data_IF_133195515189
#
_entry.id   IF_133195515189
#
_cell.length_a   1.000
_cell.length_b   1.000
_cell.length_c   1.000
_cell.angle_alpha   90.00
_cell.angle_beta   90.00
_cell.angle_gamma   90.00
#
_symmetry.space_group_name_H-M   'P 1'
#
loop_
_entity.id
_entity.type
_entity.pdbx_description
1 polymer ?
#
# COMPACT_ATOMS: atom_id res chain seq x y z
N UNK A 1 -29.34 -2.80 -10.31
CA UNK A 1 -27.95 -2.97 -9.33
C UNK A 1 -27.23 -2.23 -9.46
N UNK A 2 -26.13 -1.54 -8.64
CA UNK A 2 -25.30 -0.72 -8.86
C UNK A 2 -23.78 -2.11 -7.78
N UNK A 3 -23.31 -2.04 -9.09
CA UNK A 3 -22.05 -3.17 -8.74
C UNK A 3 -21.27 -1.43 -8.25
N UNK A 4 -20.91 -1.75 -6.59
CA UNK A 4 -19.43 -1.21 -6.69
C UNK A 4 -18.46 -2.01 -6.67
N UNK A 5 -17.03 -1.07 -6.91
CA UNK A 5 -16.09 -1.73 -7.47
C UNK A 5 -14.75 -0.69 -6.82
N UNK A 6 -14.68 -1.04 -5.42
CA UNK A 6 -14.14 -0.05 -4.26
C UNK A 6 -12.87 -0.85 -3.69
N UNK A 7 -11.63 -0.26 -3.88
CA UNK A 7 -10.27 -0.94 -3.07
C UNK A 7 -10.13 0.98 -2.26
N UNK A 8 -9.76 0.17 -1.06
CA UNK A 8 -8.91 1.20 0.22
C UNK A 8 -7.87 1.05 -0.34
N UNK A 9 -7.28 1.72 -0.21
CA UNK A 9 -5.60 1.81 -1.12
C UNK A 9 -4.41 2.35 0.32
N UNK A 10 -3.71 1.84 0.30
CA UNK A 10 -2.91 2.79 1.96
C UNK A 10 -1.50 2.69 1.11
N UNK A 11 -0.52 4.13 1.20
CA UNK A 11 0.48 4.23 0.91
C UNK A 11 1.19 4.94 2.51
N UNK A 12 2.73 3.78 2.97
CA UNK A 12 3.10 4.74 3.95
C UNK A 12 4.64 4.45 3.04
N UNK A 13 5.23 6.15 3.57
CA UNK A 13 6.55 6.66 2.94
C UNK A 13 7.70 5.32 3.97
N UNK A 14 8.90 4.66 3.37
CA UNK A 14 9.62 3.94 4.04
C UNK A 14 10.61 4.42 3.80
N UNK A 15 10.69 5.69 2.80
CA UNK A 15 12.73 6.08 2.05
C UNK A 15 12.57 7.04 3.81
N UNK A 16 14.06 6.51 4.19
CA UNK A 16 14.89 7.07 4.96
C UNK A 16 15.01 8.24 5.06
N UNK A 17 15.08 9.91 5.56
CA UNK A 17 15.47 10.87 5.55
C UNK A 17 14.87 11.77 4.54
N UNK A 18 13.88 11.29 3.98
CA UNK A 18 13.14 11.69 2.62
C UNK A 18 11.99 12.69 3.99
N UNK A 19 11.48 13.82 2.65
CA UNK A 19 10.49 15.21 3.49
C UNK A 19 9.36 14.01 3.76
N UNK A 20 8.66 12.84 3.27
CA UNK A 20 7.68 12.35 3.93
C UNK A 20 7.76 11.30 4.91
N UNK A 21 8.73 10.69 5.46
CA UNK A 21 9.65 9.89 5.94
C UNK A 21 8.54 9.46 6.87
N UNK A 22 7.79 8.60 7.36
CA UNK A 22 6.67 8.25 8.24
C UNK A 22 5.28 8.21 7.84
N UNK A 23 5.06 9.64 6.82
CA UNK A 23 3.66 9.23 6.04
C UNK A 23 2.97 8.49 5.39
N UNK A 24 0.99 8.18 5.87
CA UNK A 24 0.76 7.46 5.60
C UNK A 24 -0.67 7.53 5.07
N UNK A 25 -0.96 7.26 4.05
CA UNK A 25 -1.67 8.02 3.27
C UNK A 25 -3.15 7.20 2.76
N UNK A 26 -4.37 6.97 3.06
CA UNK A 26 -5.02 6.19 2.83
C UNK A 26 -6.37 6.80 1.71
N UNK A 27 -6.74 5.97 0.92
CA UNK A 27 -8.04 6.64 -0.41
C UNK A 27 -8.23 5.24 -0.70
N UNK A 28 -9.45 5.87 -1.78
CA UNK A 28 -10.38 4.96 -2.33
C UNK A 28 -10.55 5.22 -3.01
N UNK A 29 -9.93 4.24 -4.40
CA UNK A 29 -10.27 4.06 -5.49
C UNK A 29 -11.30 2.77 -6.56
N UNK A 30 -12.13 3.21 -7.05
CA UNK A 30 -12.85 2.77 -8.03
C UNK A 30 -14.32 3.92 -7.81
N UNK A 31 -15.82 2.17 -7.81
CA UNK A 31 -16.67 3.00 -7.70
C UNK A 31 -17.28 3.04 -6.72
N UNK A 32 -17.80 4.19 -6.20
CA UNK A 32 -18.47 3.91 -4.63
C UNK A 32 -20.47 3.86 -4.52
N UNK A 33 -21.32 3.52 -3.99
CA UNK A 33 -22.39 3.07 -3.66
C UNK A 33 -22.92 4.15 -4.26
N UNK A 34 -22.77 5.63 -4.22
CA UNK A 34 -23.59 6.45 -4.81
C UNK A 34 -23.16 6.74 -5.93
N UNK A 35 -22.71 5.77 -6.59
CA UNK A 35 -22.52 5.74 -8.48
C UNK A 35 -21.37 7.06 -8.76
N UNK A 36 -20.48 7.37 -7.93
CA UNK A 36 -19.35 8.61 -7.76
C UNK A 36 -18.12 7.31 -8.84
N UNK A 37 -17.62 7.63 -9.51
CA UNK A 37 -16.24 7.09 -9.34
C UNK A 37 -14.88 7.69 -9.51
N UNK A 38 -13.66 7.31 -9.05
CA UNK A 38 -12.49 7.27 -8.84
C UNK A 38 -11.98 6.31 -9.64
N UNK A 39 -11.67 6.48 -11.20
CA UNK A 39 -10.94 5.48 -11.85
C UNK A 39 -9.53 5.80 -12.23
N UNK A 40 -8.97 6.79 -11.42
CA UNK A 40 -7.73 7.31 -11.89
C UNK A 40 -6.41 6.31 -11.45
N UNK A 41 -5.15 6.39 -11.67
CA UNK A 41 -4.35 5.29 -11.69
C UNK A 41 -3.26 6.42 -9.78
N UNK A 42 -2.60 5.30 -9.80
CA UNK A 42 -1.72 5.74 -8.40
C UNK A 42 -0.62 5.68 -8.87
N UNK A 43 0.84 6.39 -9.06
CA UNK A 43 1.94 6.14 -9.19
C UNK A 43 2.93 6.18 -7.68
N UNK A 44 3.44 5.02 -7.76
CA UNK A 44 3.76 4.60 -6.40
C UNK A 44 5.50 4.66 -6.82
N UNK A 45 6.39 6.24 -6.00
CA UNK A 45 7.71 5.96 -6.38
C UNK A 45 8.47 4.25 -5.71
N UNK A 46 9.45 4.07 -6.14
CA UNK A 46 9.76 2.95 -5.16
C UNK A 46 10.53 3.53 -3.79
N UNK A 47 9.92 2.85 -3.10
CA UNK A 47 10.81 2.73 -1.58
C UNK A 47 9.26 3.41 -0.52
N UNK A 48 8.03 2.91 -1.13
CA UNK A 48 6.78 3.60 -0.97
C UNK A 48 6.12 1.97 -0.88
N UNK A 49 5.92 2.01 0.50
CA UNK A 49 5.25 0.65 0.87
C UNK A 49 3.65 0.82 0.56
N UNK A 50 2.97 0.27 -0.22
CA UNK A 50 1.14 0.25 -0.72
C UNK A 50 0.82 -1.40 -0.11
N UNK A 51 -0.38 -1.02 0.02
CA UNK A 51 -1.33 -1.75 0.07
C UNK A 51 -2.45 -1.28 -0.35
N UNK A 52 -3.51 -2.74 -0.39
CA UNK A 52 -4.82 -2.68 -0.67
C UNK A 52 -5.69 -3.52 -0.36
N UNK A 53 -7.09 -2.95 0.44
CA UNK A 53 -8.17 -3.79 1.10
C UNK A 53 -9.06 -3.82 0.18
N UNK A 54 -9.42 -4.89 -0.30
CA UNK A 54 -10.99 -5.07 -1.29
C UNK A 54 -12.19 -4.85 -0.77
N UNK A 55 -12.85 -3.81 -0.67
CA UNK A 55 -13.83 -3.74 0.07
C UNK A 55 -15.09 -3.82 -0.72
N UNK A 56 -15.16 -4.24 -1.86
CA UNK A 56 -16.27 -5.18 -2.75
C UNK A 56 -15.40 -5.93 -3.75
N UNK A 57 -16.26 -6.78 -4.65
CA UNK A 57 -15.34 -7.90 -5.39
C UNK A 57 -15.04 -6.47 -6.45
N UNK A 58 -13.46 -6.93 -6.70
CA UNK A 58 -13.35 -5.73 -7.99
C UNK A 58 -11.82 -6.31 -8.71
N UNK A 59 -11.45 -5.64 -9.21
CA UNK A 59 -10.47 -6.08 -10.36
C UNK A 59 -9.89 -4.73 -10.27
N UNK A 60 -7.99 -4.87 -10.27
CA UNK A 60 -6.97 -4.07 -10.19
C UNK A 60 -5.95 -4.28 -11.11
N UNK A 61 -5.57 -3.62 -11.79
CA UNK A 61 -4.33 -3.74 -12.85
C UNK A 61 -3.19 -2.58 -12.40
N UNK A 62 -2.09 -3.32 -12.46
CA UNK A 62 -0.29 -2.99 -11.95
C UNK A 62 -0.31 -2.62 -13.72
N UNK A 63 0.56 -1.67 -13.63
CA UNK A 63 1.94 -1.61 -14.08
C UNK A 63 3.15 -1.33 -13.60
N UNK A 64 4.38 -2.58 -13.45
CA UNK A 64 5.51 -2.14 -12.95
C UNK A 64 6.31 -2.13 -14.39
N UNK A 65 7.95 -1.97 -13.61
CA UNK A 65 8.78 -1.37 -14.80
C UNK A 65 10.14 -2.42 -14.40
N UNK A 66 10.02 -3.33 -13.75
CA UNK A 66 10.74 -4.54 -13.77
C UNK A 66 10.27 -5.97 -13.29
N UNK A 67 10.10 -6.79 -13.52
CA UNK A 67 10.16 -8.68 -13.66
C UNK A 67 9.85 -8.84 -12.37
N UNK A 68 8.95 -9.80 -12.06
CA UNK A 68 8.74 -10.43 -10.43
C UNK A 68 9.89 -11.05 -10.20
N UNK A 69 10.46 -10.48 -8.66
CA UNK A 69 11.74 -11.16 -7.81
C UNK A 69 10.80 -11.40 -6.78
N UNK A 70 10.88 -12.37 -6.43
CA UNK A 70 10.14 -12.95 -4.64
C UNK A 70 11.62 -12.53 -3.95
N UNK A 71 12.39 -12.46 -3.90
CA UNK A 71 13.69 -12.45 -3.38
C UNK A 71 13.77 -10.36 -3.07
N UNK A 72 13.31 -9.79 -4.05
CA UNK A 72 13.04 -8.43 -3.66
C UNK A 72 11.83 -7.76 -3.44
N UNK A 73 11.24 -8.93 -2.81
CA UNK A 73 9.44 -7.99 -2.22
C UNK A 73 9.88 -8.16 -1.05
N UNK A 74 10.11 -7.04 -0.47
CA UNK A 74 9.77 -6.58 0.99
C UNK A 74 8.44 -6.10 1.04
N UNK A 75 8.33 -6.19 2.74
CA UNK A 75 7.20 -5.67 3.32
C UNK A 75 7.10 -5.21 4.54
N UNK A 76 5.93 -4.71 4.71
CA UNK A 76 5.75 -3.94 6.01
C UNK A 76 4.96 -4.36 7.09
N UNK A 77 4.31 -4.28 8.34
CA UNK A 77 3.09 -5.26 8.87
C UNK A 77 1.49 -4.27 8.68
N UNK A 78 0.95 -4.61 8.11
CA UNK A 78 -0.26 -3.77 7.94
C UNK A 78 -0.95 -3.79 8.36
N UNK A 79 -1.01 -4.45 9.80
CA UNK A 79 -1.76 -3.70 11.51
C UNK A 79 -0.26 -2.81 11.96
N UNK A 80 0.95 -2.13 11.93
CA UNK A 80 1.57 -1.61 12.69
C UNK A 80 1.05 -0.18 12.53
N UNK A 81 0.92 -0.35 14.02
CA UNK A 81 0.32 1.37 14.95
C UNK A 81 1.09 2.45 14.33
N UNK A 82 2.53 2.30 14.36
CA UNK A 82 3.52 3.16 13.44
C UNK A 82 3.04 3.57 12.14
N UNK A 83 2.24 2.95 11.44
CA UNK A 83 1.80 3.63 10.29
C UNK A 83 0.23 3.65 10.34
N UNK A 84 -0.20 3.20 10.59
CA UNK A 84 -1.83 3.74 11.38
C UNK A 84 -2.74 3.27 10.52
N UNK A 85 -2.54 2.52 9.89
CA UNK A 85 -3.42 2.57 8.10
C UNK A 85 -5.04 1.79 8.50
N UNK A 86 -5.61 3.02 8.12
CA UNK A 86 -7.34 2.61 8.06
C UNK A 86 -7.70 1.65 6.62
N UNK A 87 -7.43 0.51 7.05
CA UNK A 87 -8.05 -0.24 5.41
C UNK A 87 -9.52 -0.39 5.45
N UNK A 88 -10.48 -0.13 6.27
CA UNK A 88 -11.87 0.38 6.25
C UNK A 88 -12.40 -1.29 6.41
N UNK A 89 -11.80 -2.27 6.87
CA UNK A 89 -12.41 -3.92 7.80
C UNK A 89 -11.89 -4.11 8.39
N UNK A 90 -12.55 -4.85 9.56
CA UNK A 90 -11.98 -4.85 10.61
C UNK A 90 -11.21 -6.79 10.91
N UNK A 91 -11.80 -7.71 9.82
CA UNK A 91 -11.92 -8.70 9.95
C UNK A 91 -11.11 -9.34 8.69
N UNK A 92 -9.81 -8.83 8.18
CA UNK A 92 -9.33 -8.81 6.79
C UNK A 92 -9.03 -10.52 6.49
N UNK A 93 -8.95 -10.81 5.12
CA UNK A 93 -8.29 -12.25 5.01
C UNK A 93 -6.97 -11.72 4.45
N UNK A 94 -5.92 -12.44 5.11
CA UNK A 94 -4.64 -12.09 4.66
C UNK A 94 -3.96 -13.32 4.29
N UNK A 95 -2.46 -13.01 3.27
CA UNK A 95 -2.08 -13.96 2.46
C UNK A 95 -0.80 -14.43 3.55
N UNK A 96 -0.33 -15.69 3.56
CA UNK A 96 0.66 -15.85 4.63
C UNK A 96 1.96 -15.27 4.73
N UNK A 97 2.09 -14.11 4.03
CA UNK A 97 3.44 -13.23 3.60
C UNK A 97 2.78 -11.57 4.42
N UNK A 98 1.52 -11.42 3.97
CA UNK A 98 1.18 -10.47 5.15
C UNK A 98 1.16 -10.55 6.41
N UNK A 99 0.76 -11.36 6.66
CA UNK A 99 0.52 -11.93 7.96
C UNK A 99 2.07 -11.99 8.85
N UNK A 100 3.07 -12.36 7.83
CA UNK A 100 4.63 -12.44 8.06
C UNK A 100 5.42 -10.89 8.63
N UNK A 101 5.38 -9.88 7.99
CA UNK A 101 5.51 -9.09 7.28
C UNK A 101 6.21 -8.14 8.84
N UNK A 102 7.78 -7.95 8.92
CA UNK A 102 7.88 -6.95 10.01
C UNK A 102 7.18 -5.83 10.54
N UNK A 103 7.18 -5.27 11.56
CA UNK A 103 6.93 -3.79 11.68
C UNK A 103 7.70 -2.61 11.44
N UNK A 104 7.25 -1.84 10.86
CA UNK A 104 8.26 -0.55 10.23
C UNK A 104 9.35 -0.49 11.24
N UNK A 105 9.11 -0.51 12.93
CA UNK A 105 10.63 -0.20 13.38
C UNK A 105 11.79 -1.02 13.67
N UNK A 106 11.07 -2.72 12.98
CA UNK A 106 11.62 -4.05 13.35
C UNK A 106 12.53 -4.03 12.11
N UNK A 107 12.33 -3.31 10.69
CA UNK A 107 13.32 -2.92 9.43
C UNK A 107 14.51 -2.74 10.06
N UNK A 108 15.59 -3.67 9.44
CA UNK A 108 17.08 -3.49 10.03
C UNK A 108 17.20 -2.23 9.03
N UNK A 109 17.44 -0.87 10.01
CA UNK A 109 18.23 0.30 8.93
C UNK A 109 18.38 0.39 7.91
N UNK A 110 19.53 -0.87 7.67
CA UNK A 110 20.00 -0.95 6.35
C UNK A 110 19.13 -1.40 4.65
N UNK A 111 18.04 -2.42 5.24
CA UNK A 111 17.04 -2.51 4.11
C UNK A 111 16.19 -1.55 4.18
N UNK A 112 15.83 -0.50 4.84
CA UNK A 112 15.36 0.96 4.56
C UNK A 112 15.35 1.07 3.29
N UNK A 113 14.68 1.74 2.33
CA UNK A 113 14.58 2.32 1.27
C UNK A 113 15.48 3.92 1.92
N UNK A 114 16.27 4.64 0.86
CA UNK A 114 16.90 5.81 1.07
C UNK A 114 16.45 6.49 0.36
N UNK A 115 16.07 7.79 1.08
CA UNK A 115 15.85 9.02 -0.14
C UNK A 115 16.67 9.27 -0.92
N UNK A 116 16.71 9.49 -2.21
CA UNK A 116 17.39 9.79 -3.09
C UNK A 116 16.70 10.94 -4.18
N UNK A 117 17.20 12.14 -4.03
CA UNK A 117 17.43 13.53 -4.81
C UNK A 117 17.53 13.49 -6.47
N UNK A 118 16.79 12.71 -7.29
CA UNK A 118 17.10 13.07 -8.75
C UNK A 118 16.83 14.25 -8.65
N UNK A 119 18.16 14.62 -9.68
CA UNK A 119 18.48 15.87 -10.37
C UNK A 119 18.15 15.27 -12.08
#
# INVERSE_FOLDING_TARGET
MCSSDLARVVLHDLRAGGPTDGATLCLDLGRREDGTHDHGGIFIPPGVAHGFASLTDMTITYLVDGYYNPQDECGVAWDDPAIAADWGVTDPILSARDQANPRRDDIEPRLRPAWAMRT
#
